data_IF_350290890819
#
_entry.id   IF_350290890819
#
_cell.length_a   1.000
_cell.length_b   1.000
_cell.length_c   1.000
_cell.angle_alpha   90.00
_cell.angle_beta   90.00
_cell.angle_gamma   90.00
#
_symmetry.space_group_name_H-M   'P 1'
#
loop_
_entity.id
_entity.type
_entity.pdbx_description
1 polymer ?
#
# COMPACT_ATOMS: atom_id res chain seq x y z
N UNK A 1 20.58 23.85 -39.42
CA UNK A 1 20.79 23.42 -38.33
C UNK A 1 20.12 23.54 -37.29
N UNK A 2 20.16 25.03 -36.78
CA UNK A 2 19.35 25.47 -35.56
C UNK A 2 17.93 24.17 -34.85
N UNK A 3 16.96 24.79 -35.96
CA UNK A 3 15.67 24.29 -36.21
C UNK A 3 15.55 22.74 -35.49
N UNK A 4 16.00 21.71 -36.17
CA UNK A 4 16.40 20.42 -36.19
C UNK A 4 16.69 20.04 -34.82
N UNK A 5 17.88 20.75 -34.05
CA UNK A 5 18.63 20.97 -33.04
C UNK A 5 17.49 21.56 -32.24
N UNK A 6 16.25 22.04 -32.27
CA UNK A 6 14.84 22.50 -31.45
C UNK A 6 14.09 21.69 -31.10
N UNK A 7 14.11 20.97 -32.59
CA UNK A 7 13.30 20.00 -32.34
C UNK A 7 13.51 18.29 -31.46
N UNK A 8 14.70 18.12 -31.84
CA UNK A 8 15.41 16.91 -31.39
C UNK A 8 15.15 17.35 -30.09
N UNK A 9 15.44 18.38 -29.18
CA UNK A 9 15.68 18.41 -27.99
C UNK A 9 13.94 18.98 -27.04
N UNK A 10 13.10 18.92 -28.23
CA UNK A 10 11.80 19.24 -27.61
C UNK A 10 11.06 18.31 -27.85
N UNK A 11 11.24 17.12 -28.46
CA UNK A 11 10.77 15.68 -28.53
C UNK A 11 10.94 14.35 -27.47
N UNK A 12 12.38 15.23 -26.60
CA UNK A 12 13.25 14.55 -25.34
C UNK A 12 12.38 15.23 -24.20
N UNK A 13 11.67 16.06 -24.20
CA UNK A 13 11.17 16.58 -22.99
C UNK A 13 10.11 15.75 -22.47
N UNK A 14 9.18 15.04 -23.22
CA UNK A 14 7.72 14.23 -22.90
C UNK A 14 8.30 12.91 -22.49
N UNK A 15 9.61 12.38 -23.00
CA UNK A 15 10.09 11.19 -22.43
C UNK A 15 10.60 11.40 -21.20
N UNK A 16 11.43 12.61 -20.50
CA UNK A 16 12.26 12.52 -19.35
C UNK A 16 10.59 12.51 -17.92
N UNK A 17 10.01 13.29 -18.30
CA UNK A 17 8.87 13.50 -17.57
C UNK A 17 8.10 11.92 -17.30
N UNK A 18 7.71 10.95 -18.79
CA UNK A 18 7.50 9.78 -18.17
C UNK A 18 8.23 8.80 -17.24
N UNK A 19 9.51 9.01 -17.08
CA UNK A 19 9.93 8.46 -16.18
C UNK A 19 10.27 8.80 -14.75
N UNK A 20 10.06 10.03 -14.62
CA UNK A 20 9.30 10.49 -12.86
C UNK A 20 8.09 10.05 -12.28
N UNK A 21 6.88 9.16 -13.12
CA UNK A 21 5.97 8.97 -13.00
C UNK A 21 5.80 7.39 -12.44
N UNK A 22 7.10 6.73 -12.73
CA UNK A 22 7.34 5.58 -12.18
C UNK A 22 8.09 5.15 -10.60
N UNK A 23 8.38 6.09 -10.38
CA UNK A 23 8.93 5.98 -8.96
C UNK A 23 7.62 6.48 -7.73
N UNK A 24 6.65 5.71 -7.67
CA UNK A 24 5.46 5.27 -6.94
C UNK A 24 5.60 4.22 -5.77
N UNK A 25 6.29 4.63 -5.20
CA UNK A 25 6.73 3.59 -4.40
C UNK A 25 5.43 2.35 -3.53
N UNK A 26 5.41 1.60 -3.93
CA UNK A 26 4.82 0.48 -4.00
C UNK A 26 4.58 -0.67 -2.85
N UNK A 27 3.96 -0.12 -1.36
CA UNK A 27 3.96 -0.52 -0.20
C UNK A 27 3.36 -1.49 -0.06
N UNK A 28 3.07 -2.98 0.42
CA UNK A 28 2.41 -3.84 0.63
C UNK A 28 2.04 -4.05 2.08
N UNK A 29 1.08 -3.71 2.29
CA UNK A 29 0.74 -3.45 4.02
C UNK A 29 0.33 -5.07 4.33
N UNK A 30 0.48 -6.24 5.14
CA UNK A 30 1.05 -7.68 5.57
C UNK A 30 0.24 -7.80 6.82
N UNK A 31 -0.70 -8.96 6.81
CA UNK A 31 -0.81 -9.31 8.02
C UNK A 31 -2.01 -10.93 8.03
N UNK A 32 -1.96 -10.88 9.28
CA UNK A 32 -3.43 -12.21 9.42
C UNK A 32 -3.91 -11.65 10.35
N UNK A 33 -5.71 -13.03 10.22
CA UNK A 33 -6.59 -12.57 11.41
C UNK A 33 -6.86 -14.20 11.43
N UNK A 34 -6.77 -13.92 12.80
CA UNK A 34 -6.65 -15.15 13.66
C UNK A 34 -8.20 -15.25 14.59
N UNK A 35 -8.89 -16.17 15.31
CA UNK A 35 -9.74 -16.49 16.74
C UNK A 35 -8.80 -16.98 17.94
N UNK A 36 -8.97 -16.32 18.87
CA UNK A 36 -7.61 -16.86 19.51
C UNK A 36 -8.55 -17.32 20.85
N UNK A 37 -8.67 -18.34 20.43
CA UNK A 37 -9.79 -19.29 21.02
C UNK A 37 -9.75 -19.45 22.76
N UNK A 38 -8.22 -19.76 23.30
CA UNK A 38 -7.65 -19.26 24.80
C UNK A 38 -8.01 -17.99 25.41
N UNK A 39 -8.32 -16.69 24.27
CA UNK A 39 -8.24 -15.55 24.92
C UNK A 39 -6.99 -15.02 25.50
N UNK A 40 -5.24 -15.54 24.90
CA UNK A 40 -4.18 -15.48 25.42
C UNK A 40 -3.81 -14.29 25.04
N UNK A 41 -4.01 -13.33 23.85
CA UNK A 41 -3.45 -12.20 23.64
C UNK A 41 -2.53 -12.59 22.37
N UNK A 42 -2.09 -13.75 22.10
CA UNK A 42 -0.72 -13.92 21.33
C UNK A 42 -0.85 -15.24 20.09
N UNK A 43 -0.62 -15.31 19.10
CA UNK A 43 -0.55 -16.38 18.56
C UNK A 43 0.65 -17.54 19.06
N UNK A 44 -0.61 -18.74 19.36
CA UNK A 44 0.05 -20.42 19.56
C UNK A 44 -0.92 -20.85 18.70
N UNK A 45 -0.66 -22.71 19.18
CA UNK A 45 -0.62 -23.83 18.09
C UNK A 45 -2.37 -23.71 18.60
N UNK A 46 -2.85 -23.12 19.57
CA UNK A 46 -4.76 -23.57 19.24
C UNK A 46 -5.48 -22.45 18.76
N UNK A 47 -4.82 -21.36 18.57
CA UNK A 47 -5.57 -20.15 17.05
C UNK A 47 -6.08 -21.19 15.72
N UNK A 48 -7.52 -20.36 15.22
CA UNK A 48 -7.27 -20.89 13.64
C UNK A 48 -7.29 -19.72 13.31
N UNK A 49 -6.76 -19.47 12.28
CA UNK A 49 -7.18 -18.79 10.89
C UNK A 49 -8.14 -17.73 10.45
N UNK A 50 -8.43 -16.93 10.23
CA UNK A 50 -10.33 -16.90 9.72
C UNK A 50 -9.87 -16.24 8.09
N UNK A 51 -10.72 -17.43 7.40
CA UNK A 51 -10.98 -16.54 5.76
C UNK A 51 -11.99 -15.76 6.00
N UNK A 52 -11.84 -14.79 4.59
CA UNK A 52 -13.30 -13.80 4.54
C UNK A 52 -13.09 -12.69 5.31
N UNK A 53 -13.03 -12.57 6.39
CA UNK A 53 -12.58 -11.39 8.05
C UNK A 53 -11.93 -10.18 6.82
N UNK A 54 -13.12 -9.09 6.99
CA UNK A 54 -12.66 -7.94 6.45
C UNK A 54 -11.72 -7.13 7.16
N UNK A 55 -10.79 -6.41 6.93
CA UNK A 55 -9.71 -5.58 7.72
C UNK A 55 -9.74 -4.48 6.49
N UNK A 56 -9.44 -3.28 7.72
CA UNK A 56 -9.08 -1.60 7.11
C UNK A 56 -7.83 -1.21 7.41
N UNK A 57 -6.78 -0.41 6.84
CA UNK A 57 -6.28 -0.18 7.30
C UNK A 57 -6.58 0.90 7.00
N UNK A 58 -6.13 2.42 8.37
CA UNK A 58 -6.27 3.48 8.01
C UNK A 58 -5.04 4.66 8.76
N UNK A 59 -4.25 5.16 8.12
CA UNK A 59 -3.77 6.37 8.46
C UNK A 59 -4.05 7.79 8.88
N UNK A 60 -3.53 7.70 9.66
CA UNK A 60 -3.97 9.37 10.17
C UNK A 60 -3.26 10.35 10.70
N UNK A 61 -3.38 11.87 10.39
CA UNK A 61 -2.25 12.63 10.37
C UNK A 61 -1.90 12.13 12.03
N UNK A 62 -0.89 12.22 12.16
CA UNK A 62 -0.45 12.68 14.22
C UNK A 62 -0.34 13.92 14.74
N UNK A 63 -0.68 15.01 13.74
CA UNK A 63 -1.06 16.36 15.04
C UNK A 63 -2.74 16.15 15.36
N UNK A 64 -4.00 15.61 14.32
CA UNK A 64 -4.83 16.16 14.36
C UNK A 64 -5.86 14.76 14.75
N UNK A 65 -5.55 13.75 14.87
CA UNK A 65 -5.92 12.22 14.16
C UNK A 65 -6.89 12.37 13.08
N UNK A 66 -6.59 13.13 12.10
CA UNK A 66 -7.96 13.06 11.00
C UNK A 66 -7.04 12.21 10.11
N UNK A 67 -8.19 11.12 9.59
CA UNK A 67 -8.36 9.83 8.46
C UNK A 67 -7.47 10.43 7.15
N UNK A 68 -6.42 10.51 6.66
CA UNK A 68 -5.38 10.53 5.40
C UNK A 68 -5.65 9.70 4.48
N UNK A 69 -5.23 8.56 4.92
CA UNK A 69 -5.88 7.68 3.76
C UNK A 69 -6.63 6.26 4.78
N UNK A 70 -7.41 5.66 3.81
CA UNK A 70 -7.97 4.23 4.29
C UNK A 70 -7.85 3.54 3.05
N UNK A 71 -8.10 1.74 3.34
CA UNK A 71 -8.07 0.66 1.98
C UNK A 71 -8.84 -0.41 2.45
N UNK A 72 -9.50 -0.60 2.51
CA UNK A 72 -10.08 -2.41 3.03
C UNK A 72 -9.03 -3.15 2.25
N UNK A 73 -9.01 -4.83 2.87
CA UNK A 73 -8.68 -6.29 2.84
C UNK A 73 -9.22 -6.82 3.05
N UNK A 74 -9.41 -7.89 2.36
CA UNK A 74 -10.02 -9.26 2.98
C UNK A 74 -9.16 -10.56 3.33
N UNK A 75 -9.07 -11.00 3.97
CA UNK A 75 -8.37 -12.15 4.24
C UNK A 75 -8.77 -13.53 3.43
N UNK A 76 -7.23 -14.12 2.73
CA UNK A 76 -7.76 -15.86 2.30
C UNK A 76 -7.81 -16.62 2.79
N UNK A 77 -7.55 -17.64 1.95
CA UNK A 77 -7.98 -19.36 3.08
C UNK A 77 -7.65 -19.42 3.92
N UNK A 78 -5.99 -18.80 3.89
CA UNK A 78 -5.03 -18.97 5.08
C UNK A 78 -5.16 -18.10 6.37
N UNK A 79 -6.18 -17.38 6.12
CA UNK A 79 -6.25 -16.06 7.06
C UNK A 79 -5.15 -14.70 6.91
N UNK A 80 -4.73 -14.72 5.59
CA UNK A 80 -3.86 -13.65 5.13
C UNK A 80 -4.24 -12.82 4.78
N UNK A 81 -4.11 -11.19 4.50
CA UNK A 81 -4.39 -10.31 3.90
C UNK A 81 -2.96 -9.63 3.52
N UNK A 82 -3.45 -8.71 2.20
CA UNK A 82 -2.37 -7.90 1.21
C UNK A 82 -2.78 -6.64 0.72
N UNK A 83 -2.52 -5.96 1.60
CA UNK A 83 -3.26 -4.58 1.06
C UNK A 83 -2.46 -3.32 0.43
N UNK A 84 -1.96 -3.67 -1.05
CA UNK A 84 -1.43 -2.69 -1.73
C UNK A 84 -1.44 -0.77 -1.41
N UNK A 85 -0.55 -0.68 -0.85
CA UNK A 85 -0.54 0.61 -0.75
C UNK A 85 0.13 1.75 -1.79
N UNK A 86 0.13 3.18 -2.25
CA UNK A 86 0.08 3.68 -3.64
C UNK A 86 1.01 4.88 -2.40
N UNK A 87 2.14 4.92 -2.96
CA UNK A 87 3.10 6.25 -3.01
C UNK A 87 3.40 5.89 -0.96
N UNK A 88 4.62 6.31 -0.79
CA UNK A 88 4.54 6.61 0.90
C UNK A 88 3.47 7.64 1.31
N UNK A 89 3.08 7.09 2.63
CA UNK A 89 2.39 8.40 3.29
C UNK A 89 3.34 9.14 4.52
N UNK A 90 4.57 8.99 4.79
CA UNK A 90 5.05 9.95 5.63
C UNK A 90 4.71 9.60 6.91
N UNK A 91 5.79 10.08 8.06
CA UNK A 91 5.66 9.80 9.62
C UNK A 91 5.09 10.66 10.11
#
# INVERSE_FOLDING_TARGET
>A
MAKLVLLIALCRLPTLAAAMCLMKTLFTVEGKVYCDTCRAGYESKAITYIAGAKVRLECRDKSNMALVYTKEGTTDSAGCYKIPVANDHLD
#
